data_IF_612017123272
#
_entry.id   IF_612017123272
#
_cell.length_a   1.000
_cell.length_b   1.000
_cell.length_c   1.000
_cell.angle_alpha   90.00
_cell.angle_beta   90.00
_cell.angle_gamma   90.00
#
_symmetry.space_group_name_H-M   'P 1'
#
loop_
_entity.id
_entity.type
_entity.pdbx_description
1 polymer ?
#
# COMPACT_ATOMS: atom_id res chain seq x y z
N UNK A 1 -7.37 24.07 -3.85
CA UNK A 1 -7.59 23.89 -5.27
C UNK A 1 -8.22 25.11 -5.97
N UNK A 2 -7.73 25.33 -7.21
CA UNK A 2 -7.96 26.31 -8.54
C UNK A 2 -9.47 25.80 -8.78
N UNK A 3 -10.58 27.29 -9.37
CA UNK A 3 -11.47 26.93 -9.24
C UNK A 3 -12.38 26.05 -10.41
N UNK A 4 -12.36 25.03 -10.32
CA UNK A 4 -12.78 23.99 -11.37
C UNK A 4 -12.25 22.50 -11.50
N UNK A 5 -11.31 22.71 -10.43
CA UNK A 5 -10.47 21.87 -10.44
C UNK A 5 -11.19 20.13 -9.52
N UNK A 6 -11.33 19.10 -9.91
CA UNK A 6 -12.27 18.41 -9.21
C UNK A 6 -10.99 17.22 -8.61
N UNK A 7 -11.26 16.52 -7.12
CA UNK A 7 -10.62 15.48 -6.79
C UNK A 7 -10.95 14.31 -7.23
N UNK A 8 -10.01 13.19 -7.40
CA UNK A 8 -9.45 11.97 -7.47
C UNK A 8 -8.86 11.25 -7.15
N UNK A 9 -9.91 10.68 -6.59
CA UNK A 9 -9.93 9.96 -5.21
C UNK A 9 -8.68 8.82 -5.43
N UNK A 10 -7.92 8.74 -5.23
CA UNK A 10 -7.06 7.58 -4.86
C UNK A 10 -7.38 6.20 -3.76
N UNK A 11 -7.46 4.98 -3.92
CA UNK A 11 -7.66 3.93 -2.91
C UNK A 11 -6.46 3.19 -3.27
N UNK A 12 -6.07 2.85 -1.99
CA UNK A 12 -5.14 2.16 -2.36
C UNK A 12 -5.66 0.40 -1.90
N UNK A 13 -5.42 -0.98 -2.46
CA UNK A 13 -5.81 -2.27 -1.03
C UNK A 13 -4.15 -2.64 -1.16
N UNK A 14 -3.93 -3.53 -0.23
CA UNK A 14 -2.40 -4.58 -0.28
C UNK A 14 -3.46 -6.00 0.21
N UNK A 15 -3.11 -6.99 0.09
CA UNK A 15 -3.18 -8.14 0.58
C UNK A 15 -1.63 -9.40 0.01
N UNK A 16 -1.22 -9.62 1.56
CA UNK A 16 0.16 -10.56 0.93
C UNK A 16 -0.18 -11.81 1.45
N UNK A 17 0.19 -12.20 -0.05
CA UNK A 17 -0.60 -13.38 -0.65
C UNK A 17 0.77 -14.46 -0.19
N UNK A 18 0.26 -15.63 0.15
CA UNK A 18 1.39 -17.27 -0.29
C UNK A 18 1.34 -17.65 -1.76
N UNK A 19 2.38 -17.24 -2.01
CA UNK A 19 2.73 -17.84 -3.68
C UNK A 19 2.60 -19.29 -3.46
N UNK A 20 3.33 -20.06 -3.07
CA UNK A 20 3.54 -21.46 -2.76
C UNK A 20 4.03 -21.73 -1.32
N UNK A 21 3.61 -23.26 -0.95
CA UNK A 21 3.89 -24.21 0.28
C UNK A 21 5.08 -25.26 -0.11
N UNK A 22 5.28 -25.46 -1.16
CA UNK A 22 5.79 -26.86 -2.04
C UNK A 22 7.67 -26.21 -2.44
N UNK A 23 7.78 -25.35 -3.02
CA UNK A 23 9.08 -25.04 -3.46
C UNK A 23 9.08 -23.37 -3.45
N UNK A 24 10.02 -23.52 -2.22
CA UNK A 24 10.63 -21.59 -2.65
C UNK A 24 10.29 -20.69 -1.29
N UNK A 25 8.82 -20.99 -0.61
CA UNK A 25 8.49 -20.08 0.59
C UNK A 25 8.54 -18.61 -0.27
N UNK A 26 7.91 -18.25 -1.47
CA UNK A 26 7.86 -17.02 -2.21
C UNK A 26 6.36 -16.65 -1.88
N UNK A 27 6.61 -15.54 -0.88
CA UNK A 27 5.51 -14.80 -0.53
C UNK A 27 5.65 -13.56 -1.45
N UNK A 28 4.57 -13.14 -1.89
CA UNK A 28 4.51 -11.84 -2.93
C UNK A 28 3.30 -10.86 -2.20
N UNK A 29 3.92 -9.15 -2.01
CA UNK A 29 3.22 -8.33 -1.30
C UNK A 29 2.68 -7.65 -2.52
N UNK A 30 1.23 -8.33 -3.45
CA UNK A 30 0.52 -6.70 -4.17
C UNK A 30 0.25 -5.69 -3.03
N UNK A 31 0.26 -4.77 -4.22
CA UNK A 31 -0.34 -3.12 -4.18
C UNK A 31 -1.52 -2.83 -5.20
N UNK A 32 -2.47 -2.95 -5.04
CA UNK A 32 -3.77 -2.60 -5.38
C UNK A 32 -4.55 -1.20 -5.71
N UNK A 33 -4.25 -0.41 -7.05
CA UNK A 33 -4.88 0.58 -7.03
C UNK A 33 -6.44 0.76 -7.69
N UNK A 34 -7.04 1.39 -7.00
CA UNK A 34 -8.74 2.39 -7.39
C UNK A 34 -8.78 3.68 -7.58
N UNK A 35 -10.33 3.83 -7.82
CA UNK A 35 -10.44 5.05 -7.87
C UNK A 35 -12.04 5.31 -6.86
N UNK A 36 -11.61 5.81 -6.22
CA UNK A 36 -12.93 6.74 -5.23
C UNK A 36 -14.05 6.87 -5.81
N UNK A 37 -13.54 7.97 -7.39
CA UNK A 37 -15.12 7.93 -7.91
C UNK A 37 -15.62 7.12 -8.30
N UNK A 38 -15.85 5.59 -8.62
CA UNK A 38 -16.29 4.18 -9.22
C UNK A 38 -17.35 4.34 -8.21
N UNK A 39 -18.36 4.01 -8.49
CA UNK A 39 -19.44 3.05 -7.69
C UNK A 39 -19.15 2.66 -6.85
N UNK A 40 -19.47 2.56 -5.80
CA UNK A 40 -19.08 1.04 -4.57
C UNK A 40 -19.68 0.07 -5.40
N UNK A 41 -20.65 -0.47 -5.53
CA UNK A 41 -21.41 -1.87 -5.95
C UNK A 41 -20.60 -2.09 -7.43
N UNK A 42 -20.45 -0.86 -8.19
CA UNK A 42 -19.36 -0.84 -9.46
C UNK A 42 -18.01 -1.91 -9.11
N UNK A 43 -17.46 -0.88 -8.47
CA UNK A 43 -15.80 -1.29 -7.68
C UNK A 43 -15.57 -2.47 -7.53
N UNK A 44 -17.24 -3.44 -6.73
CA UNK A 44 -16.88 -4.60 -5.60
C UNK A 44 -17.28 -5.67 -6.52
N UNK A 45 -17.73 -5.73 -7.69
CA UNK A 45 -17.82 -6.19 -8.86
C UNK A 45 -16.83 -7.00 -9.58
N UNK A 46 -16.28 -8.39 -9.80
CA UNK A 46 -15.12 -8.77 -10.19
C UNK A 46 -14.92 -8.67 -11.37
N UNK A 47 -15.93 -8.74 -11.91
CA UNK A 47 -16.12 -8.46 -13.77
C UNK A 47 -16.31 -7.12 -14.50
N UNK A 48 -15.56 -6.11 -13.48
CA UNK A 48 -15.64 -4.50 -13.54
C UNK A 48 -14.42 -4.33 -13.82
N UNK A 49 -12.94 -5.37 -13.10
CA UNK A 49 -11.95 -4.61 -12.90
C UNK A 49 -11.53 -3.52 -12.19
N UNK A 50 -12.53 -3.29 -11.63
CA UNK A 50 -12.11 -1.92 -11.06
C UNK A 50 -10.93 -1.18 -9.78
N UNK A 51 -9.93 -2.59 -9.62
CA UNK A 51 -8.63 -2.58 -8.44
C UNK A 51 -7.66 -2.89 -9.82
N UNK A 52 -6.56 -2.12 -9.66
CA UNK A 52 -5.21 -2.52 -10.65
C UNK A 52 -4.12 -2.84 -10.13
N UNK A 53 -3.57 -4.13 -10.70
CA UNK A 53 -2.29 -3.95 -9.84
C UNK A 53 -1.60 -3.25 -9.89
N UNK A 54 -0.51 -2.25 -9.08
CA UNK A 54 -0.21 -1.02 -9.40
C UNK A 54 1.36 -1.29 -8.84
N UNK A 55 1.69 -2.30 -7.50
CA UNK A 55 3.01 -2.61 -7.38
C UNK A 55 3.13 -3.96 -6.80
N UNK A 56 4.22 -5.40 -6.46
CA UNK A 56 4.43 -6.38 -6.21
C UNK A 56 6.07 -6.07 -5.19
N UNK A 57 5.10 -5.87 -3.48
CA UNK A 57 6.78 -5.53 -2.83
C UNK A 57 7.81 -6.73 -2.53
N UNK A 58 9.15 -6.15 -2.27
CA UNK A 58 9.53 -7.25 -1.81
C UNK A 58 9.51 -7.92 -0.34
N UNK A 59 9.46 -8.82 -0.10
CA UNK A 59 9.31 -9.98 1.20
C UNK A 59 10.49 -10.59 1.41
N UNK A 60 11.26 -10.23 2.15
CA UNK A 60 12.87 -10.93 2.41
C UNK A 60 12.77 -11.29 4.09
N UNK A 61 13.34 -12.01 3.71
CA UNK A 61 13.34 -13.13 5.29
C UNK A 61 15.10 -12.37 6.11
N UNK A 62 14.63 -11.75 7.33
CA UNK A 62 15.62 -10.72 7.78
C UNK A 62 15.88 -11.58 8.80
N UNK A 63 15.97 -12.91 8.78
CA UNK A 63 16.21 -13.94 9.94
C UNK A 63 17.27 -14.48 9.92
N UNK A 64 17.92 -14.16 8.95
CA UNK A 64 19.74 -14.24 8.44
C UNK A 64 20.85 -13.27 9.33
N UNK A 65 20.15 -12.05 9.40
CA UNK A 65 20.65 -10.71 10.13
C UNK A 65 20.41 -10.95 11.90
N UNK A 66 19.45 -11.72 12.29
CA UNK A 66 19.67 -11.98 13.51
C UNK A 66 21.32 -12.16 14.24
N UNK A 67 21.89 -13.72 13.65
CA UNK A 67 22.72 -13.51 13.83
C UNK A 67 23.81 -13.01 14.17
N UNK A 68 24.11 -11.96 13.16
CA UNK A 68 25.03 -10.91 12.35
C UNK A 68 25.09 -9.43 13.22
N UNK A 69 24.11 -9.30 14.23
CA UNK A 69 23.66 -8.25 15.29
C UNK A 69 24.43 -8.33 16.85
N UNK A 70 25.51 -7.37 17.03
CA UNK A 70 26.06 -7.48 17.98
C UNK A 70 24.91 -6.32 19.11
N UNK A 71 23.89 -6.93 19.61
CA UNK A 71 22.70 -6.18 20.13
C UNK A 71 22.30 -7.27 21.23
N UNK A 72 21.18 -6.93 21.88
CA UNK A 72 20.80 -8.06 23.10
C UNK A 72 19.60 -8.60 22.56
N UNK A 73 19.06 -9.65 23.09
CA UNK A 73 18.14 -10.81 22.62
C UNK A 73 17.22 -10.00 21.79
N UNK A 74 16.31 -9.22 22.99
CA UNK A 74 15.43 -8.51 22.82
C UNK A 74 15.59 -7.62 20.97
N UNK A 75 16.48 -6.82 21.15
CA UNK A 75 16.68 -6.29 19.61
C UNK A 75 16.53 -6.88 18.42
N UNK A 76 17.53 -8.11 18.62
CA UNK A 76 17.75 -9.30 17.58
C UNK A 76 16.16 -10.00 16.94
N UNK A 77 15.45 -9.74 17.93
CA UNK A 77 14.04 -10.43 18.11
C UNK A 77 12.82 -9.26 17.17
N UNK A 78 12.99 -7.98 17.71
CA UNK A 78 12.54 -7.10 16.98
C UNK A 78 12.84 -6.40 15.70
N UNK A 79 14.19 -6.43 15.55
CA UNK A 79 15.03 -6.13 14.09
C UNK A 79 14.28 -6.56 12.89
N UNK A 80 13.73 -7.26 12.55
CA UNK A 80 13.06 -8.16 11.47
C UNK A 80 12.21 -7.30 10.93
N UNK A 81 11.29 -7.22 11.83
CA UNK A 81 10.52 -6.41 12.02
C UNK A 81 10.60 -5.22 11.69
N UNK A 82 11.33 -4.18 11.97
CA UNK A 82 11.26 -3.25 12.04
C UNK A 82 11.96 -2.69 10.56
N UNK A 83 12.40 -3.76 9.72
CA UNK A 83 13.99 -3.92 8.65
C UNK A 83 12.68 -4.12 7.40
N UNK A 84 11.49 -4.64 8.39
CA UNK A 84 9.92 -5.18 7.08
C UNK A 84 9.30 -4.13 6.71
N UNK A 85 9.14 -3.26 8.13
CA UNK A 85 8.59 -1.93 7.99
C UNK A 85 9.29 -0.92 7.49
N UNK A 86 10.48 -0.66 7.46
CA UNK A 86 11.39 0.25 6.61
C UNK A 86 11.13 0.27 5.57
N UNK A 87 11.31 -1.27 5.13
CA UNK A 87 11.33 -1.67 3.62
C UNK A 87 10.37 -1.47 2.92
N UNK A 88 9.25 -1.57 3.62
CA UNK A 88 7.61 -1.72 3.13
C UNK A 88 7.85 0.12 2.82
N UNK A 89 8.10 0.75 3.63
CA UNK A 89 7.74 2.40 3.26
C UNK A 89 8.42 3.16 2.56
N UNK A 90 9.73 2.71 2.18
CA UNK A 90 10.64 2.81 1.12
C UNK A 90 10.19 2.34 0.05
N UNK A 91 10.00 1.59 -0.37
CA UNK A 91 9.01 1.36 -1.72
C UNK A 91 8.02 1.49 -1.80
N UNK A 92 6.87 2.04 -0.84
CA UNK A 92 5.88 2.73 -0.71
C UNK A 92 6.37 4.31 -1.30
N UNK A 93 6.82 4.56 -0.72
CA UNK A 93 7.80 6.20 -1.17
C UNK A 93 7.98 6.07 -2.82
N UNK A 94 8.52 5.31 -3.26
CA UNK A 94 8.87 5.46 -4.76
C UNK A 94 7.61 5.36 -5.00
N UNK A 95 7.13 4.00 -4.81
CA UNK A 95 5.58 4.33 -5.41
C UNK A 95 5.06 5.09 -5.75
N UNK A 96 4.43 6.06 -4.52
CA UNK A 96 3.96 7.32 -4.32
C UNK A 96 4.02 8.18 -4.48
N UNK A 97 5.53 8.32 -5.17
CA UNK A 97 6.29 9.56 -5.21
C UNK A 97 5.35 10.57 -6.53
N UNK A 98 4.78 10.08 -7.70
CA UNK A 98 3.76 10.68 -8.39
C UNK A 98 2.53 11.36 -7.92
N UNK A 99 2.30 11.28 -6.31
CA UNK A 99 1.00 12.00 -5.55
C UNK A 99 1.89 12.62 -4.91
N UNK A 100 3.15 12.98 -4.68
CA UNK A 100 3.15 14.18 -4.34
C UNK A 100 2.89 15.61 -4.34
N UNK A 101 3.10 16.38 -3.71
CA UNK A 101 2.60 17.66 -4.16
C UNK A 101 1.18 18.39 -4.24
N UNK A 102 0.55 17.21 -4.64
CA UNK A 102 -1.19 17.69 -5.38
C UNK A 102 -0.91 18.21 -6.39
N UNK A 103 -0.27 17.52 -6.90
CA UNK A 103 0.16 18.63 -8.59
C UNK A 103 -1.09 18.06 -9.51
N UNK A 104 -2.07 18.73 -10.14
CA UNK A 104 -2.89 18.87 -11.02
C UNK A 104 -2.72 17.92 -12.47
N UNK A 105 -3.59 17.06 -12.71
CA UNK A 105 -3.41 16.58 -13.85
C UNK A 105 -4.84 16.46 -14.66
N UNK A 106 -4.59 16.68 -16.31
CA UNK A 106 -5.60 16.14 -17.12
C UNK A 106 -5.90 14.12 -17.35
N UNK A 107 -7.34 14.23 -17.34
CA UNK A 107 -7.59 13.35 -17.31
C UNK A 107 -9.13 13.59 -17.74
N UNK A 108 -9.42 11.96 -18.67
CA UNK A 108 -11.26 12.32 -19.27
C UNK A 108 -11.70 11.30 -18.41
N UNK A 109 -12.95 11.65 -18.16
CA UNK A 109 -13.37 11.32 -16.99
C UNK A 109 -14.85 10.18 -17.92
N UNK A 110 -15.85 8.91 -17.23
CA UNK A 110 -16.39 8.11 -18.22
C UNK A 110 -17.26 8.46 -18.94
N UNK A 111 -17.27 9.89 -19.30
CA UNK A 111 -18.14 10.64 -20.16
C UNK A 111 -17.80 10.70 -21.14
N UNK A 112 -16.06 10.87 -21.32
CA UNK A 112 -15.24 11.38 -22.62
C UNK A 112 -14.99 12.50 -22.73
N UNK A 113 -14.88 13.66 -21.29
CA UNK A 113 -14.32 15.19 -21.14
C UNK A 113 -13.73 15.19 -20.17
N UNK A 114 -12.23 16.11 -20.73
CA UNK A 114 -11.51 16.15 -20.20
C UNK A 114 -11.83 16.85 -19.09
N UNK A 115 -11.20 16.72 -17.68
CA UNK A 115 -10.76 17.59 -16.51
C UNK A 115 -9.62 17.55 -16.20
N UNK A 116 -9.42 19.07 -15.56
CA UNK A 116 -8.40 18.83 -14.16
C UNK A 116 -8.63 18.23 -12.82
N UNK A 117 -7.84 17.40 -12.91
CA UNK A 117 -7.73 16.42 -11.67
C UNK A 117 -6.96 16.38 -10.86
N UNK A 118 -7.34 16.42 -9.12
CA UNK A 118 -6.77 16.70 -7.88
C UNK A 118 -6.01 15.13 -7.78
N UNK A 119 -5.22 14.13 -7.86
CA UNK A 119 -5.00 13.07 -7.62
C UNK A 119 -4.35 13.00 -5.83
N UNK A 120 -5.86 12.06 -4.89
CA UNK A 120 -5.32 12.40 -3.70
C UNK A 120 -5.40 10.69 -3.12
N UNK A 121 -4.40 10.62 -2.53
CA UNK A 121 -4.55 9.09 -1.88
C UNK A 121 -5.70 9.36 -0.47
N UNK A 122 -7.07 8.85 -0.41
CA UNK A 122 -7.95 9.08 0.62
C UNK A 122 -8.01 7.70 1.40
N UNK A 123 -8.05 6.50 0.91
CA UNK A 123 -8.06 5.29 1.42
C UNK A 123 -7.21 4.06 1.51
N UNK A 124 -6.83 3.49 2.40
CA UNK A 124 -6.26 1.68 1.80
C UNK A 124 -7.21 0.73 2.94
N UNK A 125 -7.12 -0.22 1.82
CA UNK A 125 -7.97 -1.47 2.51
C UNK A 125 -6.44 -2.24 2.78
N UNK A 126 -6.70 -2.76 3.78
CA UNK A 126 -5.60 -3.64 4.78
C UNK A 126 -6.22 -4.63 5.87
N UNK A 127 -5.78 -5.32 5.95
CA UNK A 127 -6.51 -6.42 7.28
C UNK A 127 -5.30 -5.54 8.20
N UNK A 128 -5.62 -6.21 9.39
CA UNK A 128 -5.11 -5.71 11.15
C UNK A 128 -3.38 -5.80 10.88
N UNK A 129 -2.89 -6.91 10.20
CA UNK A 129 -1.39 -7.06 10.29
C UNK A 129 -1.00 -6.41 9.28
N UNK A 130 -1.40 -5.74 8.32
CA UNK A 130 -0.78 -4.73 7.01
C UNK A 130 -1.16 -3.46 7.66
N UNK A 131 -2.08 -3.65 8.14
CA UNK A 131 -2.24 -1.98 9.13
C UNK A 131 -1.14 -1.86 9.96
N UNK A 132 -0.83 -2.45 10.59
CA UNK A 132 0.29 -2.64 11.12
C UNK A 132 1.42 -2.17 10.92
N UNK A 133 1.48 -2.43 9.73
CA UNK A 133 3.32 -2.13 8.61
C UNK A 133 2.57 -1.16 8.51
N UNK A 134 1.72 -0.79 7.33
CA UNK A 134 1.41 0.38 7.16
C UNK A 134 1.51 1.62 8.19
N UNK A 135 1.10 1.35 8.80
CA UNK A 135 1.08 2.22 10.59
C UNK A 135 2.70 2.81 10.83
N UNK A 136 3.37 1.78 10.84
CA UNK A 136 4.68 1.56 11.69
C UNK A 136 4.48 1.17 13.28
N UNK A 137 3.39 -0.10 13.22
CA UNK A 137 3.45 -0.17 14.51
C UNK A 137 3.96 -1.81 14.91
N UNK A 138 3.62 -2.19 15.91
CA UNK A 138 4.24 -3.13 16.61
C UNK A 138 3.17 -4.22 16.59
N UNK A 139 2.84 -5.21 16.47
CA UNK A 139 2.20 -6.43 16.92
C UNK A 139 1.36 -7.04 18.00
N UNK A 140 0.72 -5.68 18.57
CA UNK A 140 -0.50 -5.70 20.46
C UNK A 140 -0.58 -4.22 20.08
N UNK A 141 -0.10 -3.62 18.99
CA UNK A 141 -0.97 -2.11 18.98
C UNK A 141 -1.92 -1.88 18.95
N UNK A 142 -3.01 -1.09 19.47
CA UNK A 142 -4.46 -0.85 18.64
C UNK A 142 -4.05 0.24 17.70
N UNK A 143 -3.96 0.26 16.05
CA UNK A 143 -4.50 1.58 15.48
C UNK A 143 -4.90 2.51 15.53
N UNK A 144 -6.16 2.23 16.11
CA UNK A 144 -7.12 3.27 16.71
C UNK A 144 -7.33 4.03 18.20
N UNK A 145 -6.27 3.38 18.97
CA UNK A 145 -6.05 4.14 20.08
C UNK A 145 -4.99 5.34 20.43
N UNK A 146 -3.92 5.58 19.15
CA UNK A 146 -3.18 6.03 18.73
C UNK A 146 -3.42 7.54 17.85
#
# INVERSE_FOLDING_TARGET
MRRGATTLSIMLASDKTHLTTYSGDKNMWPVYISLGNIHKDTRNKPSRCAWMLLAKLPTEKYASLKARLDASAAEKEAMPGILQRRMFHQCMRIVLEPLRGLTPVTAVDGMGFERVVVPILTAWLADLEEVWVILGLTRSQCPKCL
#
